data_IF_372002922213
#
_entry.id   IF_372002922213
#
_cell.length_a   1.000
_cell.length_b   1.000
_cell.length_c   1.000
_cell.angle_alpha   90.00
_cell.angle_beta   90.00
_cell.angle_gamma   90.00
#
_symmetry.space_group_name_H-M   'P 1'
#
loop_
_entity.id
_entity.type
_entity.pdbx_description
1 polymer ?
#
# COMPACT_ATOMS: atom_id res chain seq x y z
N UNK A 1 -5.02 17.25 -3.81
CA UNK A 1 -5.13 15.95 -4.30
C UNK A 1 -5.40 14.75 -3.46
N UNK A 2 -4.50 14.40 -2.59
CA UNK A 2 -4.83 13.93 -1.49
C UNK A 2 -5.94 14.07 -0.34
N UNK A 3 -6.30 15.03 -0.01
CA UNK A 3 -7.37 15.75 1.24
C UNK A 3 -8.41 15.42 0.21
N UNK A 4 -8.48 15.88 -1.23
CA UNK A 4 -9.66 15.63 -1.85
C UNK A 4 -10.09 14.32 -2.40
N UNK A 5 -9.20 13.09 -2.55
CA UNK A 5 -8.95 11.77 -2.87
C UNK A 5 -9.94 10.88 -1.87
N UNK A 6 -8.57 11.51 -0.54
CA UNK A 6 -9.43 10.48 0.90
C UNK A 6 -11.00 10.80 1.02
N UNK A 7 -11.47 12.29 0.98
CA UNK A 7 -12.96 12.42 1.27
C UNK A 7 -14.10 12.45 -0.29
N UNK A 8 -13.76 11.77 -1.06
CA UNK A 8 -14.48 11.25 -2.25
C UNK A 8 -15.67 10.35 -1.71
N UNK A 9 -16.54 10.64 -1.70
CA UNK A 9 -17.82 10.13 -1.74
C UNK A 9 -18.22 8.53 -2.42
N UNK A 10 -17.37 8.42 -3.98
CA UNK A 10 -17.60 7.00 -4.37
C UNK A 10 -15.82 7.10 -4.78
N UNK A 11 -15.43 5.99 -4.47
CA UNK A 11 -13.96 5.33 -4.80
C UNK A 11 -13.01 6.28 -4.35
N UNK A 12 -13.40 6.17 -2.53
CA UNK A 12 -12.66 7.05 -1.82
C UNK A 12 -10.61 6.30 -1.74
N UNK A 13 -9.92 7.32 -1.96
CA UNK A 13 -9.02 6.67 -1.14
C UNK A 13 -8.63 6.39 -0.02
N UNK A 14 -8.56 5.26 0.26
CA UNK A 14 -8.54 4.27 1.38
C UNK A 14 -8.12 3.07 1.39
N UNK A 15 -7.24 2.33 2.55
CA UNK A 15 -7.36 1.25 2.63
C UNK A 15 -7.94 0.29 2.72
N UNK A 16 -7.97 -1.18 2.08
CA UNK A 16 -8.87 -2.40 2.21
C UNK A 16 -8.85 -2.85 3.90
N UNK A 17 -9.85 -3.53 4.36
CA UNK A 17 -9.67 -3.85 5.63
C UNK A 17 -8.81 -4.98 6.09
N UNK A 18 -8.06 -5.48 5.09
CA UNK A 18 -6.91 -6.72 5.42
C UNK A 18 -5.73 -6.22 4.19
N UNK A 19 -5.82 -5.04 3.84
CA UNK A 19 -4.51 -4.31 3.43
C UNK A 19 -3.07 -4.11 4.53
N UNK A 20 -2.43 -5.07 3.84
CA UNK A 20 -0.85 -4.49 4.67
C UNK A 20 -0.24 -3.45 4.00
N UNK A 21 -0.12 -2.22 5.16
CA UNK A 21 0.48 -1.17 4.69
C UNK A 21 2.12 -1.20 4.69
N UNK A 22 2.46 -0.86 3.54
CA UNK A 22 4.23 -0.72 3.80
C UNK A 22 4.39 0.75 3.30
N UNK A 23 5.10 1.36 3.86
CA UNK A 23 5.85 2.74 4.32
C UNK A 23 6.82 2.60 3.60
N UNK A 24 6.93 3.43 2.47
CA UNK A 24 8.00 3.64 1.90
C UNK A 24 9.27 4.65 1.76
N UNK A 25 9.00 5.37 2.52
CA UNK A 25 9.76 6.93 2.58
C UNK A 25 11.34 6.59 2.58
N UNK A 26 11.82 5.43 3.36
CA UNK A 26 12.78 5.01 3.90
C UNK A 26 13.60 4.17 2.75
N UNK A 27 13.00 3.59 2.11
CA UNK A 27 13.23 2.37 1.12
C UNK A 27 13.87 2.81 -0.24
N UNK A 28 14.77 1.94 -0.44
CA UNK A 28 14.98 1.67 -2.21
C UNK A 28 14.04 1.01 -2.77
N UNK A 29 14.13 1.00 -4.48
CA UNK A 29 13.02 0.14 -4.64
C UNK A 29 13.31 -0.79 -4.83
N UNK A 30 14.77 -1.47 -5.09
CA UNK A 30 15.08 -3.22 -4.64
C UNK A 30 14.12 -3.48 -3.37
N UNK A 31 14.08 -2.96 -2.29
CA UNK A 31 13.75 -3.11 -0.74
C UNK A 31 12.09 -3.00 -0.89
N UNK A 32 11.58 -2.26 -1.40
CA UNK A 32 9.90 -2.05 -1.50
C UNK A 32 9.59 -3.30 -2.26
N UNK A 33 10.43 -4.11 -3.83
CA UNK A 33 9.77 -4.92 -4.31
C UNK A 33 10.60 -6.73 -3.69
N UNK A 34 11.07 -6.63 -2.97
CA UNK A 34 11.48 -7.70 -1.75
C UNK A 34 10.68 -7.97 -1.06
N UNK A 35 10.27 -6.91 -0.49
CA UNK A 35 8.84 -6.71 0.84
C UNK A 35 7.53 -7.33 0.30
N UNK A 36 7.15 -6.98 -0.86
CA UNK A 36 6.13 -7.04 -1.65
C UNK A 36 6.08 -8.56 -2.20
N UNK A 37 7.31 -8.86 -2.97
CA UNK A 37 7.27 -10.51 -2.85
C UNK A 37 7.33 -11.17 -2.01
N UNK A 38 7.66 -11.09 -0.58
CA UNK A 38 7.95 -12.02 -0.08
C UNK A 38 6.84 -12.23 1.21
N UNK A 39 6.08 -10.54 1.00
CA UNK A 39 4.31 -11.27 1.61
C UNK A 39 3.69 -12.20 0.91
N UNK A 40 3.70 -11.48 -0.52
CA UNK A 40 2.74 -12.29 -1.64
C UNK A 40 3.01 -13.88 -1.12
N UNK A 41 4.81 -14.38 -1.17
CA UNK A 41 4.91 -16.32 -1.29
C UNK A 41 4.23 -16.31 0.08
N UNK A 42 4.44 -15.60 0.85
CA UNK A 42 3.77 -16.19 2.17
C UNK A 42 2.58 -16.72 2.40
N UNK A 43 2.22 -16.09 1.59
CA UNK A 43 0.32 -16.01 1.71
C UNK A 43 -0.31 -17.46 0.96
N UNK A 44 0.46 -17.83 -0.03
CA UNK A 44 0.50 -19.09 -1.10
C UNK A 44 0.62 -20.38 -0.40
#
# INVERSE_FOLDING_TARGET
RDDIDTHRTISPLKPAANAIIIDTEKLSLKQVVDKIYNLAAKLS
#
